data_IF_489573684975
#
_entry.id   IF_489573684975
#
_cell.length_a   1.000
_cell.length_b   1.000
_cell.length_c   1.000
_cell.angle_alpha   90.00
_cell.angle_beta   90.00
_cell.angle_gamma   90.00
#
_symmetry.space_group_name_H-M   'P 1'
#
loop_
_entity.id
_entity.type
_entity.pdbx_description
1 polymer ?
#
# COMPACT_ATOMS: atom_id res chain seq x y z
N UNK A 1 7.53 3.38 15.03
CA UNK A 1 6.88 2.51 15.75
C UNK A 1 6.93 1.30 15.05
N UNK A 2 8.20 0.58 15.98
CA UNK A 2 8.71 -0.64 16.25
C UNK A 2 8.18 -1.60 15.40
N UNK A 3 7.68 -2.49 14.53
CA UNK A 3 6.78 -3.46 14.43
C UNK A 3 7.69 -4.71 14.67
N UNK A 4 6.92 -5.35 15.91
CA UNK A 4 7.62 -6.78 16.39
C UNK A 4 7.37 -8.18 15.72
N UNK A 5 8.33 -8.70 14.73
CA UNK A 5 7.61 -9.91 13.86
C UNK A 5 7.45 -10.62 14.58
N UNK A 6 7.61 -11.45 15.75
CA UNK A 6 7.41 -12.48 16.71
C UNK A 6 6.41 -12.19 17.55
N UNK A 7 6.17 -10.96 17.68
CA UNK A 7 4.36 -10.96 18.11
C UNK A 7 3.38 -11.03 17.29
N UNK A 8 3.61 -10.86 16.07
CA UNK A 8 2.90 -11.02 14.90
C UNK A 8 2.91 -12.86 14.50
N UNK A 9 4.12 -12.91 14.41
CA UNK A 9 3.82 -14.90 14.53
C UNK A 9 3.25 -15.40 15.28
N UNK A 10 2.87 -15.00 16.44
CA UNK A 10 2.44 -15.38 17.49
C UNK A 10 0.95 -15.91 17.29
N UNK A 11 0.64 -14.08 17.04
CA UNK A 11 -0.62 -13.73 17.06
C UNK A 11 -1.38 -14.31 15.57
N UNK A 12 -0.91 -14.99 14.76
CA UNK A 12 -0.99 -15.28 13.41
C UNK A 12 -1.11 -17.06 14.03
N UNK A 13 -0.43 -17.82 14.25
CA UNK A 13 -0.62 -19.20 15.05
C UNK A 13 -1.42 -19.27 15.96
N UNK A 14 -2.29 -18.22 16.94
CA UNK A 14 -3.36 -18.47 17.32
C UNK A 14 -4.58 -18.03 16.91
N UNK A 15 -4.82 -17.83 15.15
CA UNK A 15 -5.63 -18.02 14.79
C UNK A 15 -6.18 -18.91 14.32
N UNK A 16 -7.36 -18.88 13.53
CA UNK A 16 -8.14 -20.21 13.48
C UNK A 16 -7.63 -20.31 12.25
N UNK A 17 -7.95 -21.99 11.76
CA UNK A 17 -7.13 -22.46 10.26
C UNK A 17 -7.65 -22.19 9.15
N UNK A 18 -8.93 -20.97 9.26
CA UNK A 18 -9.34 -20.39 8.21
C UNK A 18 -8.91 -19.19 7.91
N UNK A 19 -8.77 -18.53 9.12
CA UNK A 19 -8.23 -17.29 8.90
C UNK A 19 -6.64 -17.38 8.51
N UNK A 20 -6.03 -18.06 8.76
CA UNK A 20 -4.66 -18.22 8.56
C UNK A 20 -4.55 -18.81 6.90
N UNK A 21 -5.72 -19.42 6.47
CA UNK A 21 -6.00 -19.89 5.25
C UNK A 21 -6.20 -18.51 4.38
N UNK A 22 -7.29 -17.79 4.86
CA UNK A 22 -6.87 -16.25 4.21
C UNK A 22 -6.14 -14.97 4.51
N UNK A 23 -5.20 -15.23 5.21
CA UNK A 23 -4.28 -14.45 5.28
C UNK A 23 -2.79 -15.14 3.78
N UNK A 24 -2.60 -16.44 3.98
CA UNK A 24 -2.11 -17.26 2.51
C UNK A 24 -2.55 -16.50 1.70
N UNK A 25 -4.04 -16.73 1.07
CA UNK A 25 -4.46 -16.22 -0.51
C UNK A 25 -4.71 -14.70 -0.72
N UNK A 26 -4.49 -13.91 0.76
CA UNK A 26 -4.00 -12.69 0.80
C UNK A 26 -2.71 -12.54 0.42
N UNK A 27 -1.66 -12.66 0.71
CA UNK A 27 -0.49 -12.92 0.36
C UNK A 27 -0.16 -13.29 -1.06
N UNK A 28 -1.01 -14.28 -1.66
CA UNK A 28 -0.33 -14.48 -2.94
C UNK A 28 -1.60 -13.46 -3.77
N UNK A 29 -2.85 -12.88 -3.26
CA UNK A 29 -3.40 -11.94 -4.06
C UNK A 29 -2.21 -10.27 -4.26
N UNK A 30 -1.61 -10.56 -3.49
CA UNK A 30 -0.15 -9.19 -2.76
C UNK A 30 0.87 -9.48 -3.95
N UNK A 31 1.36 -10.99 -4.10
CA UNK A 31 2.18 -11.07 -4.76
C UNK A 31 1.65 -11.22 -6.40
N UNK A 32 0.70 -11.57 -6.73
CA UNK A 32 0.05 -11.03 -8.21
C UNK A 32 0.00 -10.16 -8.68
N UNK A 33 -0.49 -9.32 -7.60
CA UNK A 33 -0.66 -7.71 -8.26
C UNK A 33 0.26 -6.90 -8.26
N UNK A 34 1.50 -7.29 -7.34
CA UNK A 34 2.58 -6.70 -6.91
C UNK A 34 3.90 -8.27 -7.21
N UNK A 35 4.15 -8.14 -8.58
CA UNK A 35 5.04 -9.32 -8.63
C UNK A 35 6.60 -8.01 -8.76
N UNK A 36 7.20 -8.72 -7.86
CA UNK A 36 8.61 -8.66 -7.47
C UNK A 36 9.36 -8.54 -8.68
N UNK A 37 9.73 -7.64 -9.56
CA UNK A 37 10.67 -7.59 -10.46
C UNK A 37 12.08 -7.87 -9.82
N UNK A 38 12.30 -9.69 -9.79
CA UNK A 38 13.76 -10.14 -10.06
C UNK A 38 14.87 -9.36 -10.01
N UNK A 39 15.38 -8.93 -8.48
CA UNK A 39 16.64 -8.29 -8.45
C UNK A 39 16.93 -8.15 -7.14
N UNK A 40 16.62 -9.28 -6.68
CA UNK A 40 16.85 -9.60 -4.91
C UNK A 40 16.73 -11.04 -4.79
N UNK A 41 17.63 -11.93 -5.58
CA UNK A 41 18.00 -13.08 -5.38
C UNK A 41 18.93 -12.85 -4.64
N UNK A 42 19.29 -13.74 -3.13
CA UNK A 42 20.25 -14.36 -2.00
C UNK A 42 20.56 -12.75 -1.38
N UNK A 43 20.32 -12.30 -0.20
CA UNK A 43 21.30 -12.89 0.95
C UNK A 43 20.38 -12.43 2.41
N UNK A 44 20.16 -14.57 3.16
CA UNK A 44 19.68 -14.69 4.08
C UNK A 44 21.44 -15.37 4.09
N UNK A 45 22.27 -14.61 5.08
CA UNK A 45 23.02 -15.02 5.46
C UNK A 45 24.10 -13.90 6.76
N UNK A 46 23.21 -13.40 7.76
CA UNK A 46 23.54 -13.60 8.95
C UNK A 46 25.19 -12.67 8.97
N UNK A 47 25.34 -11.25 9.26
CA UNK A 47 26.44 -10.83 9.95
C UNK A 47 26.05 -9.40 10.15
N UNK A 48 26.19 -9.28 11.49
CA UNK A 48 26.88 -8.13 12.31
C UNK A 48 26.49 -6.72 12.55
N UNK A 49 25.69 -6.25 13.18
CA UNK A 49 26.14 -4.55 13.38
C UNK A 49 27.02 -3.61 13.01
N UNK A 50 26.08 -2.38 12.90
CA UNK A 50 27.39 -0.93 13.11
C UNK A 50 27.77 -1.11 11.61
N UNK A 51 27.24 -0.74 10.56
CA UNK A 51 27.84 0.54 9.71
C UNK A 51 26.48 1.77 8.79
N UNK A 52 27.14 2.86 9.50
CA UNK A 52 26.29 4.09 8.85
C UNK A 52 26.46 4.12 7.08
N UNK A 53 25.09 4.16 6.00
CA UNK A 53 25.13 4.48 5.17
C UNK A 53 24.27 5.77 5.15
N UNK A 54 25.01 6.53 5.17
CA UNK A 54 24.78 7.62 4.31
C UNK A 54 24.92 7.12 2.44
N UNK A 55 23.66 6.86 1.84
CA UNK A 55 23.83 6.58 0.39
C UNK A 55 22.97 6.96 -0.27
N UNK A 56 23.00 8.28 -1.02
CA UNK A 56 22.46 9.52 -2.27
C UNK A 56 22.03 7.94 -2.89
N UNK A 57 20.99 7.06 -2.76
CA UNK A 57 20.06 6.32 -3.87
C UNK A 57 19.52 6.99 -4.83
N UNK A 58 19.55 7.61 -5.60
CA UNK A 58 18.46 8.19 -6.45
C UNK A 58 17.42 6.79 -6.74
N UNK A 59 16.39 7.14 -6.00
CA UNK A 59 15.42 5.51 -6.40
C UNK A 59 14.77 6.14 -7.32
N UNK A 60 14.44 6.13 -8.52
CA UNK A 60 13.38 5.92 -9.58
C UNK A 60 12.00 6.79 -8.69
N UNK A 61 12.36 8.03 -9.40
CA UNK A 61 11.11 8.58 -8.86
C UNK A 61 9.93 7.70 -8.82
N UNK A 62 9.07 7.75 -7.44
CA UNK A 62 7.65 7.28 -7.20
C UNK A 62 6.74 7.38 -8.45
N UNK A 63 5.78 6.77 -9.05
CA UNK A 63 5.23 7.24 -9.61
C UNK A 63 4.34 8.38 -9.18
N UNK A 64 3.58 8.31 -8.22
CA UNK A 64 3.45 9.50 -7.26
C UNK A 64 4.15 10.68 -7.46
N UNK A 65 5.52 10.70 -7.39
CA UNK A 65 6.21 11.97 -7.35
C UNK A 65 6.23 12.03 -8.85
N UNK A 66 6.50 11.19 -10.21
CA UNK A 66 6.28 11.83 -11.36
C UNK A 66 4.85 12.68 -11.50
N UNK A 67 3.95 12.29 -11.11
CA UNK A 67 2.21 12.60 -10.97
C UNK A 67 2.56 14.26 -10.49
N UNK A 68 2.67 13.71 -9.13
CA UNK A 68 2.97 15.25 -8.69
C UNK A 68 3.81 16.57 -9.48
N UNK A 69 4.92 15.97 -9.64
CA UNK A 69 5.69 16.87 -10.70
C UNK A 69 4.84 17.36 -11.67
N UNK A 70 4.13 16.36 -12.48
CA UNK A 70 3.18 16.44 -13.89
C UNK A 70 1.97 17.70 -13.62
N UNK A 71 1.36 17.19 -12.97
CA UNK A 71 -0.02 17.73 -12.38
C UNK A 71 0.04 18.96 -11.71
N UNK A 72 1.06 19.44 -10.61
CA UNK A 72 1.09 19.57 -9.15
C UNK A 72 0.55 19.29 -8.20
N UNK A 73 1.09 19.61 -6.94
CA UNK A 73 0.08 18.90 -5.68
C UNK A 73 -1.56 19.40 -6.23
N UNK A 74 -2.41 18.56 -5.73
CA UNK A 74 -3.70 19.00 -5.57
C UNK A 74 -4.10 19.49 -4.69
N UNK A 75 -3.82 20.91 -4.46
CA UNK A 75 -4.41 21.88 -3.63
C UNK A 75 -5.68 22.49 -4.09
N UNK A 76 -6.78 21.46 -3.58
CA UNK A 76 -7.75 22.10 -3.39
C UNK A 76 -8.26 22.80 -2.54
N UNK A 77 -8.63 23.99 -2.43
CA UNK A 77 -9.11 25.15 -1.34
C UNK A 77 -10.33 24.31 -1.07
N UNK A 78 -11.20 23.72 -1.26
CA UNK A 78 -12.30 23.33 -1.23
C UNK A 78 -12.65 22.30 -0.18
N UNK A 79 -13.43 22.37 1.43
CA UNK A 79 -13.29 21.01 1.84
C UNK A 79 -14.06 20.05 1.50
N UNK A 80 -13.66 18.72 2.15
CA UNK A 80 -14.24 17.62 1.54
C UNK A 80 -16.12 17.36 1.57
N UNK A 81 -16.70 18.20 2.09
CA UNK A 81 -17.87 18.16 2.46
C UNK A 81 -18.71 19.13 1.26
N UNK A 82 -17.62 20.36 0.36
CA UNK A 82 -17.75 20.81 -1.12
C UNK A 82 -17.60 20.06 -2.02
N UNK A 83 -16.45 18.83 -2.45
CA UNK A 83 -16.41 18.29 -2.80
C UNK A 83 -17.33 16.89 -2.45
N UNK A 84 -17.68 16.70 -1.71
CA UNK A 84 -18.83 15.48 -2.03
C UNK A 84 -20.48 16.09 -2.32
N UNK A 85 -20.23 17.11 -1.96
CA UNK A 85 -21.61 17.97 -2.52
C UNK A 85 -21.66 17.63 -3.52
N UNK A 86 -20.76 18.56 -4.34
CA UNK A 86 -20.10 18.73 -6.21
C UNK A 86 -20.31 17.75 -6.46
N UNK A 87 -19.92 16.65 -6.16
CA UNK A 87 -19.97 15.00 -6.83
C UNK A 87 -21.70 14.85 -7.08
N UNK A 88 -22.31 14.73 -5.88
CA UNK A 88 -23.53 14.78 -5.61
C UNK A 88 -24.56 15.50 -6.67
N UNK A 89 -24.14 16.69 -6.45
CA UNK A 89 -24.72 17.42 -7.33
C UNK A 89 -24.44 17.53 -9.09
N UNK A 90 -23.62 16.71 -9.17
CA UNK A 90 -23.34 16.97 -10.64
C UNK A 90 -23.51 15.48 -11.23
N UNK A 91 -24.00 14.70 -10.02
CA UNK A 91 -24.95 13.42 -10.77
C UNK A 91 -25.44 13.34 -11.70
N UNK A 92 -25.47 12.93 -13.08
CA UNK A 92 -26.44 12.99 -14.17
C UNK A 92 -27.20 11.05 -14.20
N UNK A 93 -26.65 10.41 -13.23
CA UNK A 93 -27.64 9.01 -13.24
C UNK A 93 -27.97 9.30 -11.36
N UNK A 94 -29.36 8.83 -11.76
CA UNK A 94 -30.13 8.94 -10.31
C UNK A 94 -29.77 8.06 -9.03
N UNK A 95 -30.07 8.38 -8.23
CA UNK A 95 -29.71 6.96 -7.40
C UNK A 95 -30.58 5.60 -7.21
N UNK A 96 -31.47 5.90 -8.11
CA UNK A 96 -32.45 4.92 -8.24
C UNK A 96 -32.30 3.37 -9.25
N UNK A 97 -31.23 3.61 -10.00
CA UNK A 97 -30.61 3.16 -11.40
C UNK A 97 -29.58 1.95 -10.76
N UNK A 98 -28.85 2.45 -9.19
CA UNK A 98 -28.30 1.44 -8.59
C UNK A 98 -29.10 0.38 -7.73
N UNK A 99 -29.48 -1.05 -8.62
CA UNK A 99 -30.24 -1.39 -8.19
C UNK A 99 -29.16 -3.10 -7.83
N UNK A 100 -28.95 -2.83 -6.02
CA UNK A 100 -28.20 -4.29 -5.90
C UNK A 100 -28.15 -5.45 -6.18
#
# INVERSE_FOLDING_TARGET
MVIKFEEIYRDIDTLPEEAQTLLLDFIQLLKKRYPQTENQHIENQHIENDKTFSSTQKQKPHPLDTFIEKHGAWEDERTAEEIVKEIYDSRTIPNYDISL
#
